data_IF_829540374918
#
_entry.id   IF_829540374918
#
_cell.length_a   1.000
_cell.length_b   1.000
_cell.length_c   1.000
_cell.angle_alpha   90.00
_cell.angle_beta   90.00
_cell.angle_gamma   90.00
#
_symmetry.space_group_name_H-M   'P 1'
#
loop_
_entity.id
_entity.type
_entity.pdbx_description
1 polymer ?
#
# COMPACT_ATOMS: atom_id res chain seq x y z
N UNK A 1 -10.48 -10.00 -4.50
CA UNK A 1 -10.23 -10.10 -3.08
C UNK A 1 -10.09 -8.23 -1.92
N UNK A 2 -10.10 -8.39 -0.95
CA UNK A 2 -10.37 -6.97 -0.24
C UNK A 2 -9.54 -6.80 0.78
N UNK A 3 -8.65 -6.21 1.16
CA UNK A 3 -7.56 -5.94 1.59
C UNK A 3 -8.14 -4.63 2.76
N UNK A 4 -8.74 -4.33 3.69
CA UNK A 4 -9.35 -3.99 4.80
C UNK A 4 -9.02 -3.28 6.01
N UNK A 5 -9.19 -2.21 6.22
CA UNK A 5 -9.38 -2.00 7.90
C UNK A 5 -10.68 -2.99 8.28
N UNK A 6 -10.75 -3.46 9.66
CA UNK A 6 -11.74 -3.96 9.48
C UNK A 6 -12.77 -3.35 11.14
N UNK A 7 -13.42 -2.34 11.15
CA UNK A 7 -14.30 -1.50 12.00
C UNK A 7 -13.38 -0.34 13.09
N UNK A 8 -12.45 0.23 12.50
CA UNK A 8 -11.13 1.31 13.26
C UNK A 8 -11.97 2.61 13.11
N UNK A 9 -11.87 3.34 14.47
CA UNK A 9 -12.11 4.16 15.20
C UNK A 9 -11.00 5.43 14.10
N UNK A 10 -11.54 6.05 14.00
CA UNK A 10 -11.23 7.10 12.77
C UNK A 10 -10.37 8.01 14.33
N UNK A 11 -9.17 7.73 14.94
CA UNK A 11 -8.86 9.12 15.47
C UNK A 11 -9.12 10.73 15.63
N UNK A 12 -8.93 11.56 16.14
CA UNK A 12 -9.34 12.97 16.53
C UNK A 12 -8.09 13.89 16.37
N UNK A 13 -7.08 13.14 15.92
CA UNK A 13 -5.75 13.66 15.02
C UNK A 13 -5.60 14.17 13.08
N UNK A 14 -4.72 14.59 13.50
CA UNK A 14 -4.85 15.76 11.84
C UNK A 14 -4.19 14.29 10.88
N UNK A 15 -3.12 13.27 11.90
CA UNK A 15 -2.80 12.39 10.46
C UNK A 15 -2.71 11.02 11.61
N UNK A 16 -3.09 10.19 11.06
CA UNK A 16 -3.15 9.02 11.45
C UNK A 16 -2.47 7.79 10.60
N UNK A 17 -1.67 6.83 10.78
CA UNK A 17 -1.62 5.83 9.69
C UNK A 17 -1.68 4.58 10.58
N UNK A 18 -2.47 3.69 9.97
CA UNK A 18 -3.21 2.56 10.37
C UNK A 18 -2.82 1.52 9.43
N UNK A 19 -2.35 0.04 10.28
CA UNK A 19 -1.77 -0.37 9.50
C UNK A 19 -2.95 -1.99 9.54
N UNK A 20 -2.92 -2.64 8.72
CA UNK A 20 -3.96 -4.20 8.78
C UNK A 20 -2.70 -5.14 8.03
N UNK A 21 -2.60 -6.36 8.56
CA UNK A 21 -1.82 -7.41 7.86
C UNK A 21 -2.94 -8.56 8.30
N UNK A 22 -2.88 -8.92 6.82
CA UNK A 22 -4.19 -10.16 6.45
C UNK A 22 -3.00 -10.96 6.04
N UNK A 23 -3.51 -12.51 6.04
CA UNK A 23 -3.66 -13.83 5.94
C UNK A 23 -3.73 -13.94 4.33
N UNK A 24 -3.49 -14.07 3.69
CA UNK A 24 -3.62 -15.09 2.03
C UNK A 24 -4.87 -16.00 2.22
N UNK A 25 -6.00 -15.91 1.63
CA UNK A 25 -6.56 -17.55 1.18
C UNK A 25 -5.86 -18.85 0.84
N UNK A 26 -6.38 -19.68 1.40
CA UNK A 26 -5.73 -21.18 1.09
C UNK A 26 -5.80 -21.10 -0.58
N UNK A 27 -6.33 -20.88 -1.09
CA UNK A 27 -6.47 -21.06 -2.41
C UNK A 27 -5.59 -19.91 -3.35
N UNK A 28 -5.16 -19.12 -2.56
CA UNK A 28 -3.99 -18.17 -3.15
C UNK A 28 -2.93 -18.38 -2.62
N UNK A 29 -2.33 -19.52 -2.04
CA UNK A 29 -1.18 -19.97 -1.40
C UNK A 29 -0.96 -21.10 -2.30
N UNK A 30 -1.82 -21.55 -2.82
CA UNK A 30 -1.50 -23.18 -3.83
C UNK A 30 -0.94 -22.73 -4.90
N UNK A 31 -1.35 -21.74 -5.61
CA UNK A 31 -0.99 -21.28 -7.37
C UNK A 31 -0.83 -19.86 -7.30
N UNK A 32 0.10 -19.65 -7.87
CA UNK A 32 0.24 -18.06 -8.25
C UNK A 32 -0.97 -17.59 -9.31
N UNK A 33 -1.45 -16.26 -9.07
CA UNK A 33 -2.21 -15.42 -9.73
C UNK A 33 -1.45 -13.96 -10.19
N UNK A 34 -2.53 -13.64 -11.31
CA UNK A 34 -2.40 -12.25 -11.33
C UNK A 34 -3.13 -11.74 -10.87
N UNK A 35 -2.66 -10.02 -10.09
CA UNK A 35 -3.62 -9.26 -10.20
C UNK A 35 -3.41 -7.98 -11.05
N UNK A 36 -4.93 -8.12 -11.90
CA UNK A 36 -5.16 -6.97 -13.02
C UNK A 36 -6.03 -6.03 -13.22
N UNK A 37 -6.47 -5.97 -11.92
CA UNK A 37 -6.79 -4.82 -11.46
C UNK A 37 -6.56 -3.99 -10.16
N UNK A 38 -6.58 -3.17 -9.30
CA UNK A 38 -6.96 -2.51 -7.63
C UNK A 38 -7.82 -1.47 -8.27
N UNK A 39 -8.69 -1.26 -7.21
CA UNK A 39 -9.39 -0.03 -7.18
C UNK A 39 -9.76 0.11 -5.03
N UNK A 40 -9.91 1.48 -4.74
CA UNK A 40 -10.00 2.03 -3.31
C UNK A 40 -11.59 1.29 -3.52
N UNK A 41 -11.82 0.85 -1.93
CA UNK A 41 -12.99 0.61 -1.69
C UNK A 41 -13.48 1.61 -0.10
N UNK A 42 -14.00 2.41 -0.07
CA UNK A 42 -14.22 3.44 0.83
C UNK A 42 -15.60 3.06 1.68
N UNK A 43 -15.33 3.39 3.04
CA UNK A 43 -16.70 3.33 3.55
C UNK A 43 -17.77 4.66 3.63
N UNK A 44 -18.56 4.71 2.62
CA UNK A 44 -19.50 5.78 2.83
C UNK A 44 -19.57 6.60 3.93
N UNK A 45 -19.43 7.67 3.38
CA UNK A 45 -19.66 9.28 4.42
C UNK A 45 -17.83 9.08 5.08
N UNK A 46 -17.06 8.52 4.87
CA UNK A 46 -15.70 8.53 5.25
C UNK A 46 -14.67 9.44 3.99
N UNK A 47 -15.05 9.25 2.62
CA UNK A 47 -14.33 10.03 1.72
C UNK A 47 -13.25 10.93 2.14
N UNK A 48 -13.71 12.21 3.00
CA UNK A 48 -12.91 12.95 3.14
C UNK A 48 -11.93 12.78 4.53
N UNK A 49 -11.67 11.89 4.95
CA UNK A 49 -10.72 11.32 6.13
C UNK A 49 -9.80 10.25 5.58
N UNK A 50 -10.12 9.58 4.41
CA UNK A 50 -9.11 8.52 3.67
C UNK A 50 -7.98 9.46 2.31
N UNK A 51 -6.38 9.68 2.66
CA UNK A 51 -6.19 10.17 2.01
C UNK A 51 -5.03 9.76 0.80
N UNK A 52 -4.82 8.38 1.60
CA UNK A 52 -4.21 7.44 0.39
C UNK A 52 -4.15 5.90 0.89
N UNK A 53 -4.10 4.72 0.55
CA UNK A 53 -3.88 3.19 1.16
C UNK A 53 -2.51 3.00 -0.05
N UNK A 54 -1.98 2.16 0.68
CA UNK A 54 -0.90 1.24 0.34
C UNK A 54 -0.86 0.00 0.50
N UNK A 55 -0.78 -1.09 -0.35
CA UNK A 55 -0.88 -2.38 0.04
C UNK A 55 0.87 -2.71 -0.29
N UNK A 56 1.27 -3.42 0.86
CA UNK A 56 2.41 -4.17 0.79
C UNK A 56 2.93 -5.59 0.72
N UNK A 57 3.21 -6.25 0.22
CA UNK A 57 3.70 -7.48 0.38
C UNK A 57 5.00 -7.71 0.77
N UNK A 58 5.00 -8.42 2.64
CA UNK A 58 5.77 -8.99 3.63
C UNK A 58 6.86 -9.84 2.92
N UNK A 59 7.92 -9.50 3.00
CA UNK A 59 8.70 -10.73 2.72
C UNK A 59 9.53 -10.96 3.60
N UNK A 60 8.43 -11.27 4.76
CA UNK A 60 9.05 -12.80 5.66
C UNK A 60 7.84 -13.12 6.31
N UNK A 61 7.88 -14.15 7.44
CA UNK A 61 6.90 -14.71 7.49
C UNK A 61 6.67 -13.57 8.65
N UNK A 62 5.02 -13.14 8.81
CA UNK A 62 4.53 -12.58 10.11
C UNK A 62 3.18 -13.02 10.64
N UNK A 63 2.94 -12.79 11.19
CA UNK A 63 1.19 -12.71 11.72
C UNK A 63 0.12 -10.96 11.69
N UNK A 64 -1.07 -11.74 11.37
CA UNK A 64 -1.85 -10.54 11.35
C UNK A 64 -2.27 -9.88 12.24
N UNK A 65 -2.52 -8.24 12.30
CA UNK A 65 -1.95 -7.44 12.94
C UNK A 65 -2.97 -6.78 12.42
N UNK A 66 -3.69 -5.79 13.46
CA UNK A 66 -4.24 -4.44 13.05
C UNK A 66 -4.00 -3.10 14.09
N UNK A 67 -3.81 -2.07 13.67
CA UNK A 67 -3.21 -1.07 14.68
C UNK A 67 -2.64 -0.17 13.70
N UNK A 68 -1.82 0.97 14.85
CA UNK A 68 -1.05 2.02 14.83
C UNK A 68 0.09 1.48 14.14
N UNK A 69 0.78 2.08 12.52
CA UNK A 69 1.88 1.71 12.09
C UNK A 69 2.70 1.90 12.08
N UNK A 70 3.33 2.70 13.51
CA UNK A 70 4.28 3.62 13.94
C UNK A 70 4.69 2.78 15.36
N UNK A 71 3.75 3.02 16.30
CA UNK A 71 4.23 2.30 17.71
C UNK A 71 3.52 0.48 17.84
N UNK A 72 2.16 0.21 17.25
CA UNK A 72 1.71 -0.87 17.81
C UNK A 72 2.70 -2.03 16.74
N UNK A 73 3.11 -1.68 15.72
CA UNK A 73 3.48 -2.58 14.42
C UNK A 73 4.57 -3.55 15.00
N UNK A 74 3.81 -5.07 15.41
CA UNK A 74 5.58 -5.99 15.07
C UNK A 74 6.64 -5.91 14.40
N UNK A 75 7.51 -6.28 15.10
CA UNK A 75 9.17 -6.15 14.52
C UNK A 75 9.36 -6.87 12.88
N UNK A 76 8.58 -8.17 13.14
CA UNK A 76 8.27 -9.12 11.74
C UNK A 76 7.71 -8.34 10.34
N UNK A 77 6.79 -7.43 10.57
CA UNK A 77 5.82 -6.79 9.82
C UNK A 77 6.80 -5.59 9.36
N UNK A 78 8.07 -5.05 9.91
CA UNK A 78 8.66 -4.11 9.10
C UNK A 78 9.40 -4.86 7.51
N UNK A 79 9.75 -6.20 7.28
CA UNK A 79 9.29 -6.39 5.96
C UNK A 79 8.47 -6.68 5.17
N UNK A 80 7.00 -5.73 5.22
CA UNK A 80 6.14 -5.46 4.77
C UNK A 80 6.45 -3.97 3.85
N UNK A 81 7.59 -4.01 3.04
CA UNK A 81 7.81 -2.82 2.04
C UNK A 81 7.05 -3.05 1.00
N UNK A 82 7.47 -4.09 0.04
CA UNK A 82 7.52 -4.38 -1.31
C UNK A 82 5.78 -3.85 -1.55
N UNK A 83 5.86 -2.47 -2.77
CA UNK A 83 4.14 -2.63 -2.74
C UNK A 83 4.15 -2.87 -3.59
N UNK A 84 2.55 -3.59 -3.83
CA UNK A 84 1.67 -4.19 -4.95
C UNK A 84 0.50 -3.35 -5.46
N UNK A 85 0.13 -2.40 -4.60
CA UNK A 85 -0.99 -1.33 -5.31
C UNK A 85 -0.97 -0.21 -4.29
N UNK A 86 -1.34 1.17 -4.66
CA UNK A 86 -1.00 2.37 -3.86
C UNK A 86 -2.17 3.19 -4.59
N UNK A 87 -2.76 3.67 -4.12
CA UNK A 87 -4.22 4.68 -4.39
C UNK A 87 -3.76 6.02 -3.57
N UNK A 88 -4.33 7.13 -4.11
CA UNK A 88 -4.64 8.56 -3.40
C UNK A 88 -6.01 8.74 -3.81
N UNK A 89 -6.60 10.14 -2.88
CA UNK A 89 -7.62 10.92 -3.42
C UNK A 89 -7.68 11.10 -4.89
N UNK A 90 -8.74 10.64 -5.27
CA UNK A 90 -9.27 11.04 -6.96
C UNK A 90 -8.51 10.26 -8.22
N UNK A 91 -7.87 9.29 -7.60
CA UNK A 91 -7.13 8.27 -8.35
C UNK A 91 -8.55 7.29 -8.93
N UNK A 92 -8.69 6.75 -10.03
CA UNK A 92 -9.06 6.16 -10.81
C UNK A 92 -8.56 4.57 -11.16
N UNK A 93 -9.68 3.38 -10.77
CA UNK A 93 -8.84 2.04 -10.55
C UNK A 93 -7.87 1.94 -11.74
N UNK A 94 -6.63 1.29 -11.16
CA UNK A 94 -5.45 0.95 -12.05
C UNK A 94 -5.78 -0.47 -12.67
N UNK A 95 -5.86 -0.07 -14.08
CA UNK A 95 -5.80 -1.77 -14.75
C UNK A 95 -4.73 -2.01 -15.48
N UNK A 96 -3.76 -3.24 -15.03
CA UNK A 96 -2.74 -3.60 -15.57
C UNK A 96 -3.18 -4.17 -17.38
N UNK A 97 -2.15 -3.94 -17.93
CA UNK A 97 -1.74 -3.78 -18.91
C UNK A 97 -2.42 -5.51 -19.35
N UNK A 98 -2.89 -5.87 -20.58
CA UNK A 98 -3.12 -7.31 -21.17
C UNK A 98 -1.65 -8.30 -21.43
N UNK A 99 -0.31 -7.34 -21.55
CA UNK A 99 0.99 -8.41 -21.22
C UNK A 99 1.48 -8.50 -19.60
N UNK A 100 0.87 -7.70 -19.17
CA UNK A 100 1.72 -8.22 -17.74
C UNK A 100 0.52 -8.04 -16.55
N UNK A 101 0.58 -8.96 -15.25
CA UNK A 101 0.00 -8.58 -13.91
C UNK A 101 0.54 -8.65 -13.00
N UNK A 102 0.15 -8.12 -11.92
CA UNK A 102 1.53 -8.20 -10.34
C UNK A 102 1.12 -9.77 -9.92
N UNK A 103 1.91 -10.40 -9.63
CA UNK A 103 2.37 -11.61 -8.58
C UNK A 103 1.69 -11.84 -7.76
N UNK A 104 0.95 -12.44 -7.37
CA UNK A 104 -0.27 -12.50 -6.16
C UNK A 104 0.00 -14.03 -5.71
N UNK A 105 0.56 -14.75 -4.74
CA UNK A 105 0.71 -15.77 -4.07
C UNK A 105 1.02 -17.17 -4.85
N UNK A 106 0.61 -18.43 -4.49
CA UNK A 106 1.30 -19.23 -5.08
C UNK A 106 2.80 -19.98 -4.05
N UNK A 107 3.41 -20.94 -4.61
CA UNK A 107 4.33 -21.78 -3.84
C UNK A 107 5.70 -20.38 -3.74
N UNK A 108 6.11 -20.39 -2.52
CA UNK A 108 7.02 -19.65 -1.79
C UNK A 108 6.65 -18.15 -2.00
N UNK A 109 5.48 -17.50 -2.40
CA UNK A 109 5.04 -16.51 -1.74
C UNK A 109 4.77 -16.28 -0.56
N UNK A 110 5.59 -15.43 0.40
CA UNK A 110 4.87 -15.04 1.85
C UNK A 110 3.33 -14.35 1.77
N UNK A 111 2.44 -15.59 2.24
CA UNK A 111 1.26 -15.02 2.17
C UNK A 111 0.79 -14.43 3.24
N UNK A 112 1.60 -12.71 3.21
CA UNK A 112 1.39 -11.79 4.22
C UNK A 112 1.10 -10.79 3.85
N UNK A 113 -0.12 -9.87 3.59
CA UNK A 113 -0.04 -8.84 2.85
C UNK A 113 -0.55 -7.16 4.31
N UNK A 114 0.04 -6.30 4.03
CA UNK A 114 -0.15 -5.24 4.81
C UNK A 114 -0.91 -4.18 3.88
N UNK A 115 -2.29 -3.65 4.78
CA UNK A 115 -2.75 -2.44 4.10
C UNK A 115 -2.38 -0.96 5.03
N UNK A 116 -2.00 -0.23 4.41
CA UNK A 116 -1.53 0.77 5.15
C UNK A 116 -2.78 1.74 4.66
N UNK A 117 -3.27 2.86 5.94
CA UNK A 117 -4.25 3.17 5.34
C UNK A 117 -3.98 4.91 6.31
N UNK A 118 -3.67 6.00 5.71
CA UNK A 118 -3.21 7.22 5.96
C UNK A 118 -4.57 7.87 5.98
N UNK A 119 -5.30 8.12 6.95
CA UNK A 119 -6.53 8.92 7.69
C UNK A 119 -5.56 10.67 7.81
N UNK A 120 -5.93 11.43 7.01
CA UNK A 120 -6.00 13.01 7.36
C UNK A 120 -7.88 13.41 7.94
N UNK A 121 -7.35 13.79 9.24
CA UNK A 121 -8.82 14.90 9.59
C UNK A 121 -8.25 15.79 10.39
N UNK A 122 -8.13 17.26 9.43
CA UNK A 122 -7.59 18.34 9.38
C UNK A 122 -8.32 18.80 10.88
N UNK A 123 -9.91 18.51 10.97
CA UNK A 123 -10.98 18.79 11.74
C UNK A 123 -11.25 18.29 13.14
N UNK A 124 -10.16 17.20 13.40
CA UNK A 124 -10.30 16.65 14.41
C UNK A 124 -11.99 16.12 14.73
N UNK A 125 -12.61 15.43 13.61
CA UNK A 125 -13.82 14.67 14.08
C UNK A 125 -13.52 13.83 14.96
N UNK A 126 -14.84 13.77 15.68
CA UNK A 126 -14.70 11.81 16.47
C UNK A 126 -16.48 11.55 16.24
N UNK A 127 -16.02 9.94 16.43
CA UNK A 127 -16.87 9.07 16.44
C UNK A 127 -16.98 8.38 14.66
N UNK A 128 -16.09 8.54 13.75
CA UNK A 128 -16.47 7.89 12.88
C UNK A 128 -15.63 6.32 12.70
N UNK A 129 -15.93 5.56 12.23
CA UNK A 129 -15.87 4.06 11.89
C UNK A 129 -15.39 3.93 10.85
N UNK A 130 -14.26 3.12 10.34
CA UNK A 130 -13.75 2.76 8.85
C UNK A 130 -13.86 1.59 8.51
N UNK A 131 -13.64 1.14 7.90
CA UNK A 131 -13.30 -0.54 7.07
C UNK A 131 -13.16 -0.25 6.05
N UNK A 132 -12.50 1.05 5.32
CA UNK A 132 -11.92 0.98 4.45
C UNK A 132 -10.40 -0.02 3.36
N UNK A 133 -10.33 0.17 2.65
CA UNK A 133 -9.12 -0.19 1.99
C UNK A 133 -9.14 -0.31 0.31
N UNK A 134 -7.88 -1.58 0.13
CA UNK A 134 -8.52 -1.87 -1.74
C UNK A 134 -9.26 -2.94 -2.09
N UNK A 135 -9.28 -3.04 -3.25
CA UNK A 135 -10.28 -3.89 -3.58
C UNK A 135 -9.35 -4.78 -5.00
N UNK A 136 -8.51 -6.07 -5.03
CA UNK A 136 -7.94 -6.54 -5.97
C UNK A 136 -8.57 -7.45 -7.10
N UNK A 137 -8.70 -7.17 -8.46
CA UNK A 137 -9.15 -8.39 -9.31
C UNK A 137 -7.85 -9.31 -9.56
N UNK A 138 -8.13 -10.48 -9.58
CA UNK A 138 -7.07 -11.73 -9.72
C UNK A 138 -7.50 -12.25 -10.87
N UNK A 139 -6.23 -13.03 -11.76
CA UNK A 139 -6.87 -14.47 -12.31
C UNK A 139 -6.11 -15.26 -12.23
N UNK A 140 -6.30 -16.69 -12.39
CA UNK A 140 -5.25 -17.75 -13.03
C UNK A 140 -4.77 -17.87 -14.02
N UNK A 141 -5.02 -17.49 -15.57
CA UNK A 141 -4.75 -17.25 -16.21
C UNK A 141 -3.32 -16.04 -16.27
N UNK A 142 -2.32 -16.86 -16.12
CA UNK A 142 -0.99 -15.89 -16.39
C UNK A 142 -0.67 -14.85 -17.52
N UNK A 143 -1.02 -13.68 -17.38
CA UNK A 143 -0.36 -13.05 -18.14
C UNK A 143 1.03 -13.15 -18.89
N UNK A 144 1.67 -12.93 -20.23
CA UNK A 144 3.05 -13.18 -20.36
C UNK A 144 4.16 -12.49 -19.17
N UNK A 145 3.82 -11.61 -18.40
CA UNK A 145 4.82 -10.82 -17.73
C UNK A 145 4.32 -10.80 -16.66
N UNK A 146 5.07 -11.21 -15.46
CA UNK A 146 4.66 -10.19 -13.97
C UNK A 146 5.44 -8.81 -14.10
N UNK A 147 4.20 -8.14 -13.60
CA UNK A 147 4.31 -6.37 -13.49
C UNK A 147 5.25 -6.54 -11.88
N UNK A 148 5.79 -5.25 -11.79
CA UNK A 148 6.68 -4.92 -10.88
C UNK A 148 5.79 -3.30 -10.35
N UNK A 149 6.44 -3.09 -9.36
CA UNK A 149 6.22 -1.36 -8.87
C UNK A 149 7.81 -0.93 -8.61
N UNK A 150 7.99 0.20 -9.33
CA UNK A 150 9.30 1.11 -8.67
C UNK A 150 8.97 2.30 -8.43
N UNK A 151 9.62 2.64 -7.07
CA UNK A 151 9.46 4.10 -6.37
C UNK A 151 10.51 4.80 -6.87
N UNK A 152 10.85 5.97 -7.46
CA UNK A 152 11.72 6.86 -7.55
C UNK A 152 11.28 7.98 -7.21
N UNK A 153 12.47 8.72 -6.65
CA UNK A 153 12.37 9.66 -5.88
C UNK A 153 13.52 10.22 -4.33
N UNK A 154 13.19 11.24 -3.90
CA UNK A 154 13.71 11.52 -2.80
C UNK A 154 13.27 10.52 -1.46
N UNK A 155 14.27 10.23 -0.66
CA UNK A 155 13.70 9.72 0.61
C UNK A 155 13.29 10.55 1.56
N UNK A 156 12.46 9.76 2.31
CA UNK A 156 11.58 10.53 3.48
C UNK A 156 12.79 10.77 4.75
N UNK A 157 13.09 12.44 4.13
CA UNK A 157 14.45 12.53 5.15
C UNK A 157 14.45 14.59 5.49
N UNK A 158 14.90 15.11 6.51
CA UNK A 158 14.59 16.19 6.22
C UNK A 158 15.51 16.81 5.71
N UNK A 159 16.78 16.20 5.47
CA UNK A 159 17.36 16.67 4.22
C UNK A 159 16.75 17.00 2.76
N UNK A 160 15.70 16.94 2.77
CA UNK A 160 15.17 16.84 1.50
C UNK A 160 13.78 18.32 1.50
N UNK A 161 14.27 19.53 2.46
CA UNK A 161 14.02 20.54 2.98
C UNK A 161 13.44 21.53 1.97
N UNK A 162 12.35 22.36 2.05
CA UNK A 162 12.08 23.58 0.99
C UNK A 162 12.23 24.68 2.31
N UNK A 163 13.06 25.59 2.39
CA UNK A 163 12.74 27.01 2.91
C UNK A 163 12.12 28.00 2.76
N UNK A 164 11.44 28.49 3.82
CA UNK A 164 10.05 29.60 3.35
C UNK A 164 10.16 29.98 3.01
N UNK A 165 8.75 30.85 2.04
CA UNK A 165 8.96 32.16 1.04
C UNK A 165 9.48 31.65 -0.04
N UNK A 166 10.01 30.66 -0.81
CA UNK A 166 10.35 30.41 -2.19
C UNK A 166 9.47 30.44 -3.00
N UNK A 167 9.66 30.86 -3.92
CA UNK A 167 8.37 31.39 -5.37
C UNK A 167 8.48 29.65 -6.28
N UNK A 168 9.96 29.37 -6.11
CA UNK A 168 10.07 27.88 -6.63
C UNK A 168 11.26 26.95 -6.31
N UNK A 169 11.64 25.87 -5.83
CA UNK A 169 12.21 25.44 -5.27
C UNK A 169 12.60 24.04 -5.89
N UNK A 170 13.29 23.43 -6.74
CA UNK A 170 13.48 22.11 -7.58
C UNK A 170 14.31 21.44 -6.30
N UNK A 171 13.46 19.79 -6.17
CA UNK A 171 14.56 19.13 -5.08
C UNK A 171 14.12 17.88 -6.26
N UNK A 172 15.29 17.13 -6.55
CA UNK A 172 15.69 16.22 -7.27
C UNK A 172 16.27 14.97 -7.01
N UNK A 173 15.70 13.31 -7.12
CA UNK A 173 15.95 12.75 -6.96
C UNK A 173 16.74 11.70 -8.10
N UNK A 174 17.89 10.39 -7.45
CA UNK A 174 17.58 10.31 -8.85
C UNK A 174 18.15 8.31 -8.66
N UNK A 175 18.15 7.67 -10.01
CA UNK A 175 18.30 5.90 -10.03
C UNK A 175 19.55 6.32 -10.67
N UNK A 176 20.51 6.30 -10.23
CA UNK A 176 22.07 5.86 -10.79
C UNK A 176 22.26 4.94 -11.42
N UNK A 177 23.38 4.88 -12.50
CA UNK A 177 23.80 3.50 -13.31
C UNK A 177 24.31 2.78 -12.59
N UNK A 178 24.10 2.77 -11.38
CA UNK A 178 25.26 1.66 -10.38
C UNK A 178 23.63 0.80 -9.67
N UNK A 179 23.30 1.60 -9.34
CA UNK A 179 21.34 0.82 -9.25
C UNK A 179 21.24 0.27 -9.97
N UNK A 180 21.06 0.43 -10.95
CA UNK A 180 20.46 -0.14 -12.74
C UNK A 180 21.31 -1.58 -12.71
N UNK A 181 22.77 -1.19 -13.08
CA UNK A 181 23.31 -2.27 -13.35
C UNK A 181 23.32 -3.28 -12.10
N UNK A 182 23.23 -3.17 -11.18
CA UNK A 182 23.31 -4.18 -10.03
C UNK A 182 21.53 -4.42 -9.80
N UNK A 183 21.20 -4.02 -10.07
CA UNK A 183 19.57 -4.17 -10.18
C UNK A 183 19.26 -5.67 -10.92
N UNK A 184 19.63 -6.40 -11.52
CA UNK A 184 19.74 -7.43 -12.45
C UNK A 184 19.13 -8.69 -12.16
#
# INVERSE_FOLDING_TARGET
MEIRANSVLIPPQTTTYYCSIIELPSELKQTKHHAIKYEAVITPGNEQFVHHFEVFHCQTPTKPFAGDCSTAKPTEAKSCSKVLAAWSMGANPVVFPPQAGMPLGGPGFIPFLMVEIHYNNPALLSGYTDSSGLRITFTKNLRPFDAGIMELGLIYSDANSVPPMQKAWPLTGYCPSECTEKAK
#
